data_IF_314302415805
#
_entry.id   IF_314302415805
#
_cell.length_a   1.000
_cell.length_b   1.000
_cell.length_c   1.000
_cell.angle_alpha   90.00
_cell.angle_beta   90.00
_cell.angle_gamma   90.00
#
_symmetry.space_group_name_H-M   'P 1'
#
loop_
_entity.id
_entity.type
_entity.pdbx_description
1 polymer ?
#
# COMPACT_ATOMS: atom_id res chain seq x y z
N UNK A 1 -23.16 12.32 -8.56
CA UNK A 1 -22.11 12.64 -9.68
C UNK A 1 -21.37 11.72 -10.10
N UNK A 2 -21.67 10.91 -11.58
CA UNK A 2 -21.12 10.26 -11.76
C UNK A 2 -19.60 10.24 -12.47
N UNK A 3 -18.84 10.10 -11.44
CA UNK A 3 -17.53 9.93 -11.90
C UNK A 3 -16.99 8.97 -12.56
N UNK A 4 -16.60 9.42 -14.07
CA UNK A 4 -16.17 8.90 -15.22
C UNK A 4 -14.97 7.95 -15.18
N UNK A 5 -15.14 7.27 -14.15
CA UNK A 5 -13.77 6.26 -14.40
C UNK A 5 -13.47 5.42 -15.77
N UNK A 6 -12.35 5.66 -15.85
CA UNK A 6 -11.67 4.80 -17.36
C UNK A 6 -11.18 3.87 -16.59
N UNK A 7 -11.39 2.16 -17.47
CA UNK A 7 -11.26 1.51 -17.19
C UNK A 7 -9.92 0.86 -18.12
N UNK A 8 -8.66 1.14 -17.41
CA UNK A 8 -7.24 0.69 -17.89
C UNK A 8 -6.89 -0.76 -17.80
N UNK A 9 -7.02 -1.22 -16.95
CA UNK A 9 -7.12 -3.37 -17.11
C UNK A 9 -8.18 -4.15 -16.02
N UNK A 10 -8.63 -4.58 -16.74
CA UNK A 10 -9.58 -5.75 -15.70
C UNK A 10 -9.03 -7.41 -16.14
N UNK A 11 -8.99 -8.29 -15.31
CA UNK A 11 -8.93 -9.73 -15.58
C UNK A 11 -7.56 -10.03 -14.62
N UNK A 12 -7.81 -8.86 -13.28
CA UNK A 12 -6.87 -8.94 -12.95
C UNK A 12 -6.53 -10.14 -11.48
N UNK A 13 -5.93 -10.73 -11.00
CA UNK A 13 -6.10 -11.51 -9.60
C UNK A 13 -6.76 -10.47 -8.36
N UNK A 14 -5.85 -9.85 -8.24
CA UNK A 14 -5.77 -8.88 -7.02
C UNK A 14 -4.24 -7.93 -6.80
N UNK A 15 -4.63 -6.66 -7.70
CA UNK A 15 -3.81 -5.73 -8.05
C UNK A 15 -3.45 -5.28 -6.69
N UNK A 16 -2.23 -4.74 -6.81
CA UNK A 16 -1.78 -3.93 -5.27
C UNK A 16 -0.25 -3.14 -5.36
N UNK A 17 0.26 -2.09 -3.93
CA UNK A 17 0.87 -1.55 -4.00
C UNK A 17 1.63 -0.89 -5.46
N UNK A 18 0.68 -0.44 -6.12
CA UNK A 18 0.86 0.25 -7.45
C UNK A 18 1.97 1.67 -7.06
N UNK A 19 2.86 1.98 -8.16
CA UNK A 19 3.80 2.76 -7.94
C UNK A 19 3.71 3.18 -9.71
N UNK A 20 4.12 5.00 -10.11
CA UNK A 20 4.21 5.33 -11.15
C UNK A 20 5.56 5.66 -11.18
N UNK A 21 5.79 5.30 -12.62
CA UNK A 21 7.37 5.81 -12.97
C UNK A 21 7.40 4.84 -14.25
N UNK A 22 7.82 6.12 -15.22
CA UNK A 22 8.46 6.06 -16.73
C UNK A 22 7.30 5.93 -17.61
N UNK A 23 5.93 6.39 -17.09
CA UNK A 23 5.08 6.49 -17.94
C UNK A 23 3.84 5.15 -18.05
N UNK A 24 4.42 4.38 -16.61
CA UNK A 24 3.60 3.35 -16.80
C UNK A 24 2.98 2.55 -15.33
N UNK A 25 2.11 2.27 -15.01
CA UNK A 25 1.88 2.03 -13.53
C UNK A 25 2.11 0.75 -13.31
N UNK A 26 2.88 0.52 -12.43
CA UNK A 26 3.81 -0.72 -11.83
C UNK A 26 2.99 -1.09 -11.10
N UNK A 27 2.36 -2.46 -10.61
CA UNK A 27 1.70 -3.41 -9.27
C UNK A 27 2.23 -4.68 -9.11
N UNK A 28 1.96 -5.10 -7.91
CA UNK A 28 2.06 -6.47 -7.86
C UNK A 28 0.29 -7.16 -7.85
N UNK A 29 0.50 -8.22 -8.71
CA UNK A 29 -0.60 -9.09 -8.73
C UNK A 29 -0.26 -10.44 -7.91
N UNK A 30 -0.96 -9.95 -6.55
CA UNK A 30 -0.47 -10.93 -5.54
C UNK A 30 -0.51 -12.07 -6.05
N UNK A 31 -2.12 -12.54 -6.40
CA UNK A 31 -2.68 -14.15 -7.43
C UNK A 31 -2.04 -14.40 -8.01
N UNK A 32 -1.84 -13.74 -9.08
CA UNK A 32 -0.79 -14.11 -10.63
C UNK A 32 0.75 -14.25 -10.19
N UNK A 33 0.75 -13.97 -8.69
CA UNK A 33 2.23 -13.80 -8.20
C UNK A 33 3.21 -13.22 -9.48
N UNK A 34 3.09 -12.03 -9.47
CA UNK A 34 3.80 -11.64 -10.73
C UNK A 34 3.92 -9.93 -10.07
N UNK A 35 5.37 -9.24 -10.87
CA UNK A 35 5.04 -7.87 -11.34
C UNK A 35 4.73 -7.10 -12.30
N UNK A 36 3.65 -6.67 -13.05
CA UNK A 36 3.15 -5.85 -14.02
C UNK A 36 3.17 -4.55 -14.12
N UNK A 37 2.84 -4.24 -15.13
CA UNK A 37 2.80 -2.69 -15.50
C UNK A 37 2.13 -2.54 -16.65
N UNK A 38 0.91 -1.53 -16.47
CA UNK A 38 0.00 -1.15 -17.46
C UNK A 38 -0.14 0.68 -17.85
N UNK A 39 -0.28 0.69 -19.08
CA UNK A 39 0.29 2.21 -19.75
C UNK A 39 -1.08 3.09 -19.66
N UNK A 40 -1.43 4.00 -20.06
CA UNK A 40 -2.66 5.11 -19.85
C UNK A 40 -3.74 4.60 -20.98
N UNK A 41 -2.92 3.53 -21.60
CA UNK A 41 -4.07 3.17 -22.97
C UNK A 41 -4.45 1.82 -22.51
N UNK A 42 -3.62 1.19 -21.48
CA UNK A 42 -4.33 -0.11 -20.75
C UNK A 42 -3.45 -1.16 -21.44
N UNK A 43 -2.34 -1.20 -21.84
CA UNK A 43 -1.75 -2.24 -22.53
C UNK A 43 -0.80 -2.57 -21.09
N UNK A 44 -1.39 -3.39 -20.81
CA UNK A 44 -0.51 -4.81 -19.57
C UNK A 44 0.48 -5.52 -19.79
N UNK A 45 1.69 -5.82 -19.29
CA UNK A 45 2.96 -5.86 -19.33
C UNK A 45 3.04 -7.06 -17.95
N UNK A 46 3.76 -8.41 -18.31
CA UNK A 46 3.89 -9.16 -16.88
C UNK A 46 5.39 -9.23 -17.34
N UNK A 47 6.45 -7.90 -16.13
CA UNK A 47 7.87 -8.03 -16.18
C UNK A 47 8.44 -9.12 -15.69
N UNK A 48 8.14 -9.83 -14.47
CA UNK A 48 8.95 -11.13 -13.93
C UNK A 48 7.74 -11.76 -12.82
N UNK A 49 7.42 -12.91 -12.69
CA UNK A 49 7.14 -13.91 -12.05
C UNK A 49 8.35 -14.12 -10.72
N UNK A 50 7.49 -14.04 -9.58
CA UNK A 50 7.63 -14.37 -8.10
C UNK A 50 7.59 -15.31 -7.69
N UNK A 51 8.42 -15.98 -7.05
CA UNK A 51 8.07 -17.71 -6.75
C UNK A 51 6.92 -17.39 -5.77
N UNK A 52 6.35 -17.24 -4.58
CA UNK A 52 5.19 -16.74 -3.77
C UNK A 52 4.96 -15.40 -4.18
N UNK A 53 3.98 -14.65 -3.07
CA UNK A 53 3.20 -13.87 -3.28
C UNK A 53 3.51 -12.34 -2.91
N UNK A 54 3.80 -11.75 -4.03
CA UNK A 54 4.32 -10.83 -4.12
C UNK A 54 3.17 -9.65 -3.23
N UNK A 55 3.41 -8.21 -3.01
CA UNK A 55 3.24 -6.72 -2.64
C UNK A 55 3.64 -5.91 -2.54
N UNK A 56 4.50 -5.35 -1.36
CA UNK A 56 5.23 -3.82 -2.06
C UNK A 56 6.47 -4.12 -3.27
N UNK A 57 6.74 -2.82 -3.75
CA UNK A 57 7.63 -3.04 -4.64
C UNK A 57 8.04 -1.29 -4.49
N UNK A 58 9.20 -0.89 -5.50
CA UNK A 58 10.13 0.39 -5.39
C UNK A 58 11.22 0.49 -5.75
N UNK A 59 11.67 1.09 -6.00
CA UNK A 59 13.38 1.47 -6.71
C UNK A 59 14.55 2.00 -5.92
N UNK A 60 15.67 0.92 -6.17
CA UNK A 60 16.76 1.68 -5.34
C UNK A 60 17.42 2.40 -6.11
N UNK A 61 18.61 3.03 -5.51
CA UNK A 61 19.01 4.68 -6.17
C UNK A 61 19.52 4.52 -7.80
N UNK A 62 20.14 3.23 -8.19
CA UNK A 62 20.83 2.78 -9.27
C UNK A 62 19.57 2.84 -10.37
N UNK A 63 18.57 1.93 -9.77
CA UNK A 63 17.08 2.15 -10.65
C UNK A 63 16.83 0.68 -10.84
N UNK A 64 17.33 -0.34 -9.74
CA UNK A 64 17.22 -1.96 -9.78
C UNK A 64 15.88 -2.11 -9.25
N UNK A 65 14.81 -2.69 -9.47
CA UNK A 65 13.52 -2.47 -8.97
C UNK A 65 13.39 -3.88 -7.46
N UNK A 66 12.92 -3.46 -6.71
CA UNK A 66 12.60 -4.25 -5.37
C UNK A 66 11.49 -4.23 -5.14
N UNK A 67 11.13 -6.11 -4.60
CA UNK A 67 9.99 -6.44 -4.72
C UNK A 67 9.92 -7.03 -3.61
N UNK A 68 8.64 -6.85 -2.43
CA UNK A 68 8.21 -7.83 -1.07
C UNK A 68 7.44 -9.06 -1.58
N UNK A 69 8.64 -10.36 -1.41
CA UNK A 69 8.05 -11.56 -1.36
C UNK A 69 7.14 -11.20 -0.08
N UNK A 70 5.79 -11.58 -0.19
CA UNK A 70 4.52 -11.54 1.29
C UNK A 70 5.17 -12.37 1.96
N UNK A 71 5.45 -13.70 1.46
CA UNK A 71 4.62 -14.81 2.54
C UNK A 71 6.29 -15.43 2.89
N UNK A 72 7.80 -15.13 2.19
CA UNK A 72 8.66 -15.42 2.43
C UNK A 72 9.28 -14.36 3.04
N UNK A 73 8.51 -13.15 3.74
CA UNK A 73 9.18 -12.00 4.21
C UNK A 73 10.90 -11.93 3.94
N UNK A 74 10.48 -11.45 2.50
CA UNK A 74 11.69 -11.68 2.11
C UNK A 74 12.11 -10.09 0.88
N UNK A 75 13.37 -9.08 0.64
CA UNK A 75 12.88 -8.29 -0.25
C UNK A 75 14.01 -9.29 -1.48
N UNK A 76 13.05 -9.04 -3.10
CA UNK A 76 13.57 -10.12 -3.86
C UNK A 76 14.18 -8.52 -4.65
N UNK A 77 15.20 -8.70 -5.23
CA UNK A 77 16.16 -7.72 -6.46
C UNK A 77 16.05 -8.34 -7.32
N UNK A 78 14.62 -7.18 -8.86
CA UNK A 78 15.28 -7.63 -10.32
C UNK A 78 15.82 -6.89 -11.19
N UNK A 79 17.03 -7.02 -11.63
CA UNK A 79 17.88 -6.39 -12.56
C UNK A 79 18.36 -7.81 -13.37
N UNK A 80 18.14 -7.15 -14.75
CA UNK A 80 18.38 -7.60 -16.27
C UNK A 80 18.17 -8.96 -16.44
N UNK A 81 16.70 -9.20 -16.21
CA UNK A 81 15.84 -10.97 -16.09
C UNK A 81 16.05 -11.22 -14.91
N UNK A 82 17.33 -11.40 -13.82
CA UNK A 82 17.41 -12.20 -12.84
C UNK A 82 16.75 -11.39 -11.34
N UNK A 83 16.38 -12.14 -10.60
CA UNK A 83 15.30 -12.25 -9.31
C UNK A 83 16.38 -12.92 -8.34
N UNK A 84 16.81 -11.91 -7.27
CA UNK A 84 18.11 -12.41 -6.60
C UNK A 84 17.32 -12.15 -4.97
N UNK A 85 17.66 -12.83 -4.53
CA UNK A 85 17.87 -12.41 -2.99
C UNK A 85 18.33 -10.85 -2.18
N UNK A 86 17.97 -9.78 -2.07
CA UNK A 86 18.26 -8.42 -1.67
C UNK A 86 18.15 -8.27 0.39
N UNK A 87 17.44 -8.83 0.65
CA UNK A 87 17.32 -9.30 2.23
C UNK A 87 16.08 -10.23 2.47
N UNK A 88 16.32 -10.65 3.87
CA UNK A 88 15.60 -11.75 4.64
C UNK A 88 15.03 -11.12 5.96
N UNK A 89 13.90 -11.08 5.93
CA UNK A 89 13.63 -10.54 7.22
C UNK A 89 12.57 -11.20 7.94
N UNK A 90 12.96 -12.49 7.75
CA UNK A 90 12.49 -13.50 8.70
C UNK A 90 12.40 -13.61 10.36
N UNK A 91 13.76 -13.66 10.27
CA UNK A 91 14.09 -13.12 11.92
C UNK A 91 13.19 -11.98 12.62
N UNK A 92 12.63 -11.09 11.97
CA UNK A 92 11.95 -9.71 12.58
C UNK A 92 10.60 -10.11 12.74
N UNK A 93 9.97 -10.81 11.90
CA UNK A 93 8.87 -11.01 11.87
C UNK A 93 8.16 -12.38 11.62
N UNK A 94 7.40 -12.71 12.04
CA UNK A 94 6.65 -14.32 11.86
C UNK A 94 5.41 -13.90 10.75
N UNK A 95 5.32 -12.46 10.78
CA UNK A 95 3.55 -12.00 9.89
C UNK A 95 3.66 -11.72 8.32
N UNK A 96 2.90 -12.30 7.53
CA UNK A 96 3.32 -11.97 6.10
C UNK A 96 3.60 -10.11 5.54
N UNK A 97 4.69 -10.30 5.02
CA UNK A 97 4.83 -8.54 4.91
C UNK A 97 3.89 -8.22 3.70
N UNK A 98 4.09 -6.74 3.61
CA UNK A 98 2.72 -6.00 3.08
C UNK A 98 3.57 -5.12 1.88
N UNK A 99 2.55 -3.81 1.86
CA UNK A 99 2.87 -2.90 1.11
C UNK A 99 4.80 -1.72 1.49
N UNK A 100 5.55 -1.20 0.99
CA UNK A 100 6.30 -0.85 0.91
C UNK A 100 7.12 0.39 0.15
N UNK A 101 7.78 1.75 1.03
CA UNK A 101 8.71 2.55 -0.11
C UNK A 101 9.89 2.58 0.45
N UNK A 102 10.34 3.54 -1.08
CA UNK A 102 12.03 3.28 -0.85
C UNK A 102 12.49 4.54 -0.92
N UNK A 103 13.39 5.33 -0.05
CA UNK A 103 14.02 6.97 -0.04
C UNK A 103 14.64 6.52 -1.10
N UNK A 104 14.77 7.96 -1.19
CA UNK A 104 16.46 8.46 -2.03
C UNK A 104 17.40 7.60 -1.85
N UNK A 105 17.79 7.55 -0.59
CA UNK A 105 19.14 6.65 0.15
C UNK A 105 19.28 5.03 -0.29
N UNK A 106 18.18 4.62 -0.84
CA UNK A 106 17.74 3.19 -0.80
C UNK A 106 17.45 2.50 0.40
N UNK A 107 17.26 3.38 1.42
CA UNK A 107 16.14 2.55 2.60
C UNK A 107 14.39 2.23 2.24
N UNK A 108 14.08 0.89 2.10
CA UNK A 108 13.14 0.75 2.04
C UNK A 108 12.46 0.16 3.27
N UNK A 109 11.03 0.64 3.56
CA UNK A 109 10.30 0.57 4.91
C UNK A 109 8.96 -0.26 4.77
N UNK A 110 8.86 -1.31 5.05
CA UNK A 110 7.99 -2.82 4.72
C UNK A 110 7.25 -2.85 6.06
N UNK A 111 5.54 -2.98 5.58
CA UNK A 111 4.87 -3.21 6.29
C UNK A 111 4.50 -4.61 6.76
N UNK A 112 3.94 -5.03 7.62
CA UNK A 112 3.03 -6.32 7.46
C UNK A 112 1.92 -6.23 8.32
N UNK A 113 1.33 -7.46 8.50
CA UNK A 113 -0.15 -8.04 8.69
C UNK A 113 -0.50 -7.67 9.91
N UNK A 114 0.68 -7.95 11.14
CA UNK A 114 0.44 -8.47 12.37
C UNK A 114 -0.47 -9.80 12.69
N UNK A 115 -0.24 -10.43 11.33
CA UNK A 115 -0.72 -12.22 11.88
C UNK A 115 -0.03 -13.08 10.41
N UNK A 116 -0.36 -14.43 10.35
CA UNK A 116 -0.15 -15.30 9.60
C UNK A 116 -1.41 -15.76 9.19
N UNK A 117 -2.41 -15.16 9.15
CA UNK A 117 -3.72 -15.07 8.19
C UNK A 117 -4.69 -13.83 8.25
N UNK A 118 -4.71 -13.22 7.12
CA UNK A 118 -5.77 -12.51 7.00
C UNK A 118 -6.90 -12.36 7.99
N UNK A 119 -7.02 -11.20 8.32
CA UNK A 119 -8.23 -10.97 9.64
C UNK A 119 -8.28 -11.78 10.60
N UNK A 120 -7.50 -12.88 11.09
CA UNK A 120 -7.19 -13.26 12.00
C UNK A 120 -5.98 -13.48 12.91
N UNK A 121 -6.05 -13.07 14.45
CA UNK A 121 -5.17 -13.68 15.11
C UNK A 121 -4.32 -12.24 15.22
N UNK A 122 -5.06 -10.75 15.04
CA UNK A 122 -4.40 -9.73 14.49
C UNK A 122 -3.99 -9.06 15.75
N UNK A 123 -2.42 -8.69 15.41
CA UNK A 123 -1.56 -8.34 16.99
C UNK A 123 -1.17 -6.78 16.19
N UNK A 124 -0.88 -5.63 16.85
CA UNK A 124 0.02 -4.73 16.96
C UNK A 124 1.70 -5.21 16.19
N UNK A 125 1.97 -4.86 15.14
CA UNK A 125 3.48 -5.22 14.78
C UNK A 125 4.55 -3.86 14.57
N UNK A 126 5.47 -4.40 13.76
CA UNK A 126 6.75 -3.87 13.56
C UNK A 126 6.21 -3.20 12.33
N UNK A 127 7.26 -1.89 11.87
CA UNK A 127 7.67 -1.28 10.05
C UNK A 127 9.16 -1.84 10.06
N UNK A 128 9.61 -2.38 9.45
CA UNK A 128 11.17 -3.27 9.12
C UNK A 128 11.63 -1.79 7.76
N UNK A 129 13.05 -1.45 8.44
CA UNK A 129 13.57 -0.65 7.62
C UNK A 129 14.72 -1.81 6.86
N UNK A 130 14.73 -1.45 5.43
CA UNK A 130 15.88 -2.46 5.12
C UNK A 130 16.52 -1.51 4.26
N UNK A 131 18.22 -1.48 4.73
CA UNK A 131 19.14 -0.47 4.31
C UNK A 131 19.70 -0.81 2.54
N UNK A 132 20.07 0.14 2.09
CA UNK A 132 20.71 -0.47 0.41
C UNK A 132 21.39 -1.46 0.47
N UNK A 133 22.26 -1.75 1.88
CA UNK A 133 23.22 -3.17 1.57
C UNK A 133 22.35 -4.50 2.00
N UNK A 134 21.18 -4.26 2.15
CA UNK A 134 19.94 -5.51 2.57
C UNK A 134 19.93 -5.60 4.18
N UNK A 135 20.96 -4.95 4.64
CA UNK A 135 20.21 -4.99 6.40
C UNK A 135 19.23 -4.61 6.75
N UNK A 136 18.11 -5.83 7.48
CA UNK A 136 17.16 -5.06 8.27
C UNK A 136 16.89 -5.26 9.83
N UNK A 137 16.32 -4.32 10.06
CA UNK A 137 16.28 -3.54 11.41
C UNK A 137 14.47 -2.98 11.53
N UNK A 138 14.65 -2.74 12.97
CA UNK A 138 13.09 -2.50 13.23
C UNK A 138 12.89 -0.78 13.11
N UNK A 139 12.14 -0.14 12.48
CA UNK A 139 12.14 1.03 11.82
C UNK A 139 10.79 1.85 13.35
N UNK A 140 9.91 0.90 13.64
CA UNK A 140 8.65 1.18 14.15
C UNK A 140 8.29 -0.07 14.94
N UNK A 141 7.91 0.44 15.93
CA UNK A 141 7.08 -0.71 16.75
C UNK A 141 5.70 -0.40 16.78
N UNK A 142 4.85 -1.40 17.25
CA UNK A 142 3.42 -0.79 17.97
C UNK A 142 2.64 -0.24 16.48
N UNK A 143 2.38 -0.77 15.25
CA UNK A 143 1.74 -0.35 14.28
C UNK A 143 0.52 -1.41 14.21
N UNK A 144 -0.59 -1.05 13.87
CA UNK A 144 -1.79 -2.04 13.90
C UNK A 144 -2.48 -2.42 12.45
N UNK A 145 -1.70 -3.32 11.65
CA UNK A 145 -1.52 -3.12 10.48
C UNK A 145 -1.45 -2.46 9.24
N UNK A 146 0.09 -2.08 9.15
CA UNK A 146 1.07 -0.91 8.31
C UNK A 146 0.38 -1.38 7.15
N UNK A 147 0.09 -0.65 6.01
CA UNK A 147 -0.27 -0.55 5.10
C UNK A 147 0.49 0.48 3.73
N UNK A 148 -0.33 0.75 3.22
CA UNK A 148 0.24 2.19 2.08
C UNK A 148 0.91 3.66 3.05
N UNK A 149 1.99 2.92 2.45
CA UNK A 149 3.29 4.50 2.60
C UNK A 149 3.84 5.10 2.24
N UNK A 150 3.93 6.63 2.20
CA UNK A 150 4.39 7.25 1.50
C UNK A 150 5.87 8.46 2.22
N UNK A 151 6.24 8.27 1.77
CA UNK A 151 7.82 9.90 2.27
C UNK A 151 7.49 10.79 0.76
N UNK A 152 7.52 12.18 1.96
CA UNK A 152 7.30 13.51 1.59
C UNK A 152 8.07 13.66 0.67
N UNK A 153 8.17 14.67 -0.55
CA UNK A 153 9.04 14.97 -1.14
C UNK A 153 10.55 15.53 -1.08
N UNK A 154 10.90 16.05 0.50
CA UNK A 154 12.02 16.75 0.20
C UNK A 154 12.64 15.51 1.47
N UNK A 155 12.03 14.52 1.74
CA UNK A 155 12.63 13.10 2.27
C UNK A 155 12.63 13.22 3.56
N UNK A 156 11.85 14.04 4.80
CA UNK A 156 11.92 14.24 6.10
C UNK A 156 10.69 13.60 6.56
N UNK A 157 9.46 13.36 6.04
CA UNK A 157 8.41 12.49 6.49
C UNK A 157 8.01 11.11 6.23
N UNK A 158 7.97 10.27 6.97
CA UNK A 158 7.03 9.19 6.39
C UNK A 158 6.05 9.25 6.86
N UNK A 159 4.91 8.52 6.32
CA UNK A 159 3.36 8.64 6.61
C UNK A 159 2.93 7.30 6.35
N UNK A 160 2.42 6.79 7.38
CA UNK A 160 1.93 5.00 7.19
C UNK A 160 0.21 5.12 7.23
N UNK A 161 -0.30 4.35 6.72
CA UNK A 161 -1.89 3.96 7.21
C UNK A 161 -1.64 2.78 7.86
N UNK A 162 -2.36 2.80 9.28
CA UNK A 162 -2.60 1.42 9.69
C UNK A 162 -4.24 1.25 9.87
N UNK A 163 -4.38 0.24 8.68
CA UNK A 163 -5.63 -0.21 8.46
C UNK A 163 -6.21 -0.31 9.81
N UNK A 164 -6.66 -0.99 10.90
CA UNK A 164 -6.80 -1.42 11.89
C UNK A 164 -6.92 -0.12 12.95
N UNK A 165 -6.64 0.80 13.01
CA UNK A 165 -6.44 2.13 13.70
C UNK A 165 -7.55 2.58 13.34
N UNK A 166 -7.51 2.67 11.84
CA UNK A 166 -8.13 3.73 10.83
C UNK A 166 -7.76 5.30 10.94
N UNK A 167 -6.38 5.49 10.73
CA UNK A 167 -5.33 6.36 10.92
C UNK A 167 -4.24 6.23 9.66
N UNK A 168 -3.55 7.42 9.60
CA UNK A 168 -2.41 8.01 9.13
C UNK A 168 -1.60 8.18 10.32
N UNK A 169 -0.37 7.70 10.31
CA UNK A 169 0.69 8.00 11.24
C UNK A 169 1.91 8.64 10.91
N UNK A 170 2.22 9.35 11.16
CA UNK A 170 3.83 10.15 10.68
C UNK A 170 4.84 10.20 11.78
N UNK A 171 6.00 10.20 11.11
CA UNK A 171 7.12 10.00 11.30
C UNK A 171 8.35 11.22 10.54
N UNK A 172 9.10 11.73 11.53
CA UNK A 172 10.36 12.29 11.15
C UNK A 172 11.34 11.10 10.80
N UNK A 173 12.05 11.11 9.49
CA UNK A 173 12.95 11.06 9.15
C UNK A 173 14.16 11.61 9.18
N UNK A 174 15.45 11.26 9.93
CA UNK A 174 16.79 11.54 9.57
C UNK A 174 17.63 11.08 8.58
N UNK A 175 18.60 11.59 8.46
CA UNK A 175 19.78 11.59 7.56
C UNK A 175 20.45 10.24 7.98
N UNK A 176 20.34 8.92 8.15
CA UNK A 176 20.22 7.82 8.28
C UNK A 176 19.16 7.01 7.56
N UNK A 177 17.95 7.32 7.68
CA UNK A 177 16.72 6.92 7.80
C UNK A 177 15.64 6.27 8.56
N UNK A 178 16.43 6.95 10.04
CA UNK A 178 15.98 6.29 11.04
C UNK A 178 14.83 6.93 11.77
N UNK A 179 13.73 6.49 12.03
CA UNK A 179 12.28 6.96 12.30
C UNK A 179 12.25 7.93 13.93
N UNK A 180 11.60 8.71 13.47
CA UNK A 180 11.34 9.58 15.52
C UNK A 180 10.39 10.69 15.71
N UNK A 181 9.64 11.09 16.44
CA UNK A 181 8.54 11.85 16.30
C UNK A 181 7.28 11.32 16.03
N UNK A 182 6.58 10.23 16.48
CA UNK A 182 5.76 9.24 16.04
C UNK A 182 4.75 10.41 16.74
N UNK A 183 3.74 10.92 15.34
CA UNK A 183 2.33 11.20 15.92
C UNK A 183 1.23 10.96 14.78
N UNK A 184 0.17 10.98 15.42
CA UNK A 184 -1.03 11.04 14.44
C UNK A 184 -1.24 12.20 13.53
N UNK A 185 -1.17 11.50 11.89
CA UNK A 185 -1.41 12.51 10.99
C UNK A 185 -3.17 12.88 10.73
N UNK A 186 -3.87 11.83 10.82
CA UNK A 186 -5.09 12.03 10.38
C UNK A 186 -5.77 10.92 11.34
N UNK A 187 -6.80 10.88 11.76
CA UNK A 187 -7.92 10.05 12.32
C UNK A 187 -9.36 9.89 10.91
N UNK A 188 -9.84 8.84 10.65
CA UNK A 188 -10.48 7.95 9.97
C UNK A 188 -11.73 7.47 10.75
N UNK A 189 -11.55 7.32 11.63
CA UNK A 189 -12.57 6.75 12.66
C UNK A 189 -12.52 7.22 14.06
N UNK A 190 -13.66 7.58 14.84
CA UNK A 190 -13.42 8.20 15.96
C UNK A 190 -12.80 6.98 16.76
N UNK A 191 -12.05 7.86 17.84
CA UNK A 191 -10.92 6.58 18.46
C UNK A 191 -11.90 5.90 19.40
N UNK A 192 -13.40 5.88 19.99
CA UNK A 192 -14.12 5.06 20.49
C UNK A 192 -14.09 4.09 20.10
N UNK A 193 -14.30 3.89 18.22
CA UNK A 193 -14.38 3.20 17.54
C UNK A 193 -13.59 2.50 17.45
N UNK A 194 -12.09 3.22 17.21
CA UNK A 194 -11.16 2.33 17.17
C UNK A 194 -10.94 0.77 18.42
N UNK A 195 -11.31 1.77 19.39
CA UNK A 195 -10.97 0.98 20.76
C UNK A 195 -12.31 -0.15 21.07
N UNK A 196 -13.66 -0.44 20.61
CA UNK A 196 -14.59 -1.48 20.19
C UNK A 196 -14.19 -2.67 19.57
N UNK A 197 -13.91 -1.84 18.27
CA UNK A 197 -13.32 -3.38 17.40
C UNK A 197 -11.65 -3.92 18.09
N UNK A 198 -10.61 -2.49 18.89
CA UNK A 198 -9.88 -3.79 19.59
C UNK A 198 -10.17 -4.63 20.21
N UNK A 199 -11.29 -4.40 21.29
CA UNK A 199 -11.52 -5.04 22.18
C UNK A 199 -12.46 -6.30 21.31
N UNK A 200 -12.91 -6.24 20.34
CA UNK A 200 -13.71 -7.28 19.60
C UNK A 200 -12.36 -7.96 19.42
N UNK A 201 -11.37 -7.67 18.75
CA UNK A 201 -10.36 -8.55 18.05
C UNK A 201 -9.87 -9.22 18.94
N UNK A 202 -9.18 -8.05 20.13
CA UNK A 202 -8.89 -9.56 21.74
C UNK A 202 -9.38 -10.65 21.99
N UNK A 203 -11.20 -10.65 22.05
CA UNK A 203 -11.94 -11.62 21.79
C UNK A 203 -12.21 -12.18 20.98
N UNK A 204 -11.21 -12.11 20.15
CA UNK A 204 -11.20 -13.02 18.23
C UNK A 204 -12.64 -12.98 17.90
N UNK A 205 -13.55 -11.98 18.00
CA UNK A 205 -14.53 -11.79 17.15
C UNK A 205 -14.26 -10.77 15.90
N UNK A 206 -14.14 -11.46 14.62
CA UNK A 206 -13.48 -11.10 13.48
C UNK A 206 -14.80 -9.83 12.88
N UNK A 207 -15.12 -9.05 12.36
CA UNK A 207 -15.77 -8.47 11.68
C UNK A 207 -15.46 -8.91 10.59
N UNK A 208 -16.62 -9.32 9.55
CA UNK A 208 -16.62 -9.59 8.22
C UNK A 208 -15.89 -8.22 7.13
N UNK A 209 -15.44 -8.27 6.08
CA UNK A 209 -14.80 -7.38 5.53
C UNK A 209 -15.80 -7.23 5.21
N UNK A 210 -15.75 -5.67 4.56
CA UNK A 210 -16.96 -4.88 3.95
C UNK A 210 -18.31 -4.56 4.78
N UNK A 211 -18.59 -5.78 5.53
CA UNK A 211 -20.02 -5.35 6.54
C UNK A 211 -19.40 -5.30 7.75
N UNK A 212 -19.09 -4.22 8.45
CA UNK A 212 -19.57 -3.66 9.20
C UNK A 212 -18.47 -2.19 9.94
N UNK A 213 -17.90 -1.59 9.27
CA UNK A 213 -16.91 -0.58 9.37
C UNK A 213 -17.07 0.54 8.94
N UNK A 214 -18.17 1.50 9.13
CA UNK A 214 -19.05 2.71 8.69
C UNK A 214 -18.16 4.03 8.17
N UNK A 215 -17.06 3.75 8.70
CA UNK A 215 -15.50 4.47 8.11
C UNK A 215 -14.52 4.18 7.21
N UNK A 216 -14.46 5.14 6.55
CA UNK A 216 -13.07 4.59 5.44
C UNK A 216 -11.83 4.19 6.76
N UNK A 217 -10.91 3.33 5.88
CA UNK A 217 -9.72 2.85 6.40
C UNK A 217 -8.66 3.08 5.64
N UNK A 218 -7.43 3.34 5.73
CA UNK A 218 -6.56 3.12 4.83
C UNK A 218 -5.61 1.77 4.24
N UNK A 219 -5.62 1.25 3.31
CA UNK A 219 -5.37 0.30 2.58
C UNK A 219 -3.96 1.19 1.98
N UNK A 220 -3.89 1.01 0.50
CA UNK A 220 -3.19 1.29 -0.36
C UNK A 220 -3.19 2.77 -0.39
N UNK A 221 -2.12 3.70 -0.56
CA UNK A 221 -2.18 5.23 -0.26
C UNK A 221 -1.30 5.71 -1.14
N UNK A 222 -1.45 7.27 -1.51
CA UNK A 222 -0.53 8.16 -2.27
C UNK A 222 -0.27 9.52 -2.07
N UNK A 223 0.31 10.39 -2.26
CA UNK A 223 0.82 11.68 -1.82
C UNK A 223 0.31 12.02 -3.20
N UNK A 224 0.07 13.60 -2.93
CA UNK A 224 0.01 14.90 -3.85
C UNK A 224 0.79 16.10 -3.81
N UNK A 225 1.07 16.87 -4.82
CA UNK A 225 1.70 18.01 -4.45
C UNK A 225 1.37 19.40 -3.88
N UNK A 226 0.24 19.09 -3.11
CA UNK A 226 -0.81 19.86 -2.30
C UNK A 226 -0.22 19.30 -0.74
N UNK A 227 0.35 18.11 -0.66
CA UNK A 227 0.58 17.30 0.81
C UNK A 227 -0.80 16.42 1.30
N UNK A 228 -1.60 16.43 0.34
CA UNK A 228 -2.99 15.60 0.24
C UNK A 228 -2.57 14.24 0.41
N UNK A 229 -2.96 12.80 1.15
CA UNK A 229 -2.50 11.77 1.20
C UNK A 229 -4.16 11.43 0.82
N UNK A 230 -4.55 10.73 -0.50
CA UNK A 230 -5.34 9.47 -0.86
C UNK A 230 -5.09 8.41 -0.64
N UNK A 231 -6.17 8.06 0.17
CA UNK A 231 -6.32 6.63 0.40
C UNK A 231 -7.60 5.75 -0.27
N UNK A 232 -7.01 4.42 -0.50
CA UNK A 232 -7.58 3.57 -0.70
C UNK A 232 -8.68 2.73 0.45
N UNK A 233 -10.04 2.78 0.30
CA UNK A 233 -10.72 2.52 1.45
C UNK A 233 -11.64 1.26 1.10
N UNK A 234 -11.33 -0.28 1.39
CA UNK A 234 -12.00 -1.44 1.08
C UNK A 234 -13.41 -1.64 1.94
N UNK A 235 -13.43 -0.43 2.98
CA UNK A 235 -14.93 -0.90 3.78
C UNK A 235 -16.25 -0.06 3.59
N UNK A 236 -15.18 1.24 2.45
CA UNK A 236 -16.14 1.95 2.04
C UNK A 236 -16.37 1.94 0.46
N UNK A 237 -15.43 1.10 -0.24
CA UNK A 237 -16.05 1.24 -1.29
C UNK A 237 -15.45 2.89 -2.37
N UNK A 238 -14.46 3.21 -1.82
CA UNK A 238 -13.85 4.70 -2.23
C UNK A 238 -12.26 5.18 -2.34
N UNK A 239 -12.06 5.81 -2.88
CA UNK A 239 -11.06 6.67 -2.82
C UNK A 239 -10.84 7.98 -1.93
N UNK A 240 -10.54 7.92 -0.62
CA UNK A 240 -10.23 9.44 0.00
C UNK A 240 -9.36 10.47 0.21
N UNK A 241 -9.70 11.83 -0.29
CA UNK A 241 -8.35 12.51 0.14
C UNK A 241 -8.36 13.29 1.44
N UNK A 242 -7.31 13.33 2.28
CA UNK A 242 -7.12 13.86 3.26
C UNK A 242 -6.00 15.11 3.11
N UNK A 243 -5.98 15.77 4.16
CA UNK A 243 -5.20 16.37 4.54
C UNK A 243 -5.04 16.79 6.00
N UNK A 244 -3.37 17.16 6.67
CA UNK A 244 -2.71 16.97 7.45
C UNK A 244 -3.87 17.52 8.81
N UNK A 245 -4.00 16.70 9.80
CA UNK A 245 -5.29 16.63 10.90
C UNK A 245 -6.37 16.27 10.05
N UNK A 246 -6.86 15.60 9.85
CA UNK A 246 -8.34 14.80 8.92
C UNK A 246 -9.27 15.28 8.66
N UNK A 247 -9.21 16.77 8.01
CA UNK A 247 -9.82 17.47 6.79
C UNK A 247 -10.03 16.58 5.59
N UNK A 248 -11.07 16.44 4.92
CA UNK A 248 -11.33 15.64 3.81
C UNK A 248 -11.94 16.65 3.20
N UNK A 249 -11.19 16.93 2.05
CA UNK A 249 -11.37 17.82 0.62
C UNK A 249 -12.00 16.45 -0.36
N UNK A 250 -11.60 15.33 -0.67
CA UNK A 250 -12.56 14.74 -1.72
C UNK A 250 -13.23 12.97 -1.54
N UNK A 251 -14.45 12.87 -1.77
CA UNK A 251 -14.64 11.74 -2.33
C UNK A 251 -14.78 11.18 -3.26
N UNK A 252 -14.53 9.80 -3.92
CA UNK A 252 -14.52 9.39 -4.91
C UNK A 252 -15.12 7.79 -4.72
N UNK A 253 -16.84 7.83 -4.68
CA UNK A 253 -17.31 6.08 -4.59
C UNK A 253 -16.24 5.72 -5.82
N UNK A 254 -15.84 4.15 -5.89
CA UNK A 254 -15.17 3.11 -6.86
C UNK A 254 -16.07 2.29 -7.45
N UNK A 255 -16.22 1.79 -8.60
CA UNK A 255 -17.09 0.59 -9.18
C UNK A 255 -16.59 -0.36 -8.36
N UNK A 256 -15.87 -1.10 -7.58
CA UNK A 256 -15.21 -2.32 -6.79
C UNK A 256 -14.95 -1.38 -5.57
N UNK A 257 -14.66 -2.63 -4.73
CA UNK A 257 -13.89 -2.26 -3.63
C UNK A 257 -12.44 -1.70 -3.89
N UNK A 258 -12.09 -0.73 -3.13
CA UNK A 258 -10.29 -0.17 -3.18
C UNK A 258 -9.82 -0.77 -2.18
N UNK A 259 -8.44 -0.78 -2.90
CA UNK A 259 -7.34 -1.41 -2.20
C UNK A 259 -5.97 -0.64 -2.08
N UNK A 260 -5.62 0.15 -3.58
CA UNK A 260 -4.79 0.89 -3.63
C UNK A 260 -4.72 2.19 -4.32
N UNK A 261 -4.05 2.69 -4.49
CA UNK A 261 -4.48 3.89 -5.26
C UNK A 261 -2.93 4.56 -5.58
N UNK A 262 -2.86 5.55 -6.61
CA UNK A 262 -1.59 5.83 -7.11
C UNK A 262 -1.93 7.03 -8.03
N UNK A 263 -0.93 8.02 -8.00
CA UNK A 263 -1.19 9.43 -8.64
C UNK A 263 0.03 9.11 -9.63
N UNK A 264 -0.70 9.48 -11.23
CA UNK A 264 0.54 9.20 -12.00
C UNK A 264 -0.56 10.22 -13.15
N UNK A 265 0.00 9.27 -14.86
CA UNK A 265 -0.03 10.25 -16.01
C UNK A 265 0.78 10.60 -16.13
N UNK A 266 0.90 11.57 -18.08
CA UNK A 266 2.02 12.14 -18.43
C UNK A 266 1.89 13.80 -17.22
N UNK A 267 0.58 14.22 -16.69
CA UNK A 267 0.58 15.51 -15.86
C UNK A 267 0.40 15.05 -14.29
N UNK A 268 0.87 13.79 -14.06
CA UNK A 268 0.42 13.46 -13.07
C UNK A 268 -0.57 13.60 -11.65
N UNK A 269 -1.71 14.03 -12.58
CA UNK A 269 -3.20 14.74 -12.14
C UNK A 269 -4.09 13.26 -12.37
N UNK A 270 -3.68 11.84 -12.99
CA UNK A 270 -4.61 10.67 -13.03
C UNK A 270 -4.24 9.79 -12.09
N UNK A 271 -5.41 9.96 -11.18
CA UNK A 271 -5.39 8.89 -10.20
C UNK A 271 -5.92 7.22 -10.32
N UNK A 272 -4.93 6.35 -10.24
CA UNK A 272 -5.15 5.20 -10.61
C UNK A 272 -5.84 4.44 -9.24
N UNK A 273 -6.68 3.71 -9.26
CA UNK A 273 -7.07 2.39 -8.40
C UNK A 273 -7.33 0.92 -8.87
N UNK A 274 -6.53 0.21 -7.47
CA UNK A 274 -7.18 -0.88 -7.73
C UNK A 274 -7.74 -1.32 -7.21
N UNK A 275 -8.74 -2.08 -7.58
CA UNK A 275 -9.89 -2.55 -7.22
C UNK A 275 -10.65 -4.02 -7.29
N UNK A 276 -11.01 -4.83 -6.30
CA UNK A 276 -11.42 -6.06 -6.89
C UNK A 276 -12.87 -6.45 -6.02
N UNK A 277 -13.76 -7.56 -6.24
CA UNK A 277 -14.95 -8.14 -5.52
C UNK A 277 -14.34 -8.93 -4.71
N UNK A 278 -13.27 -9.69 -4.78
CA UNK A 278 -12.97 -10.94 -3.94
C UNK A 278 -11.28 -10.64 -3.35
N UNK A 279 -11.35 -11.18 -2.45
CA UNK A 279 -9.97 -10.85 -1.66
C UNK A 279 -8.79 -11.86 -0.79
N UNK A 280 -9.98 -12.94 -0.96
CA UNK A 280 -10.07 -13.67 -0.44
C UNK A 280 -8.63 -15.19 -1.27
N UNK A 281 -7.85 -16.06 -1.16
CA UNK A 281 -7.07 -16.19 -2.09
C UNK A 281 -7.81 -17.52 -3.06
N UNK A 282 -8.68 -17.74 -2.55
CA UNK A 282 -8.96 -19.39 -3.61
C UNK A 282 -10.26 -18.66 -4.28
N UNK A 283 -11.04 -17.61 -4.30
CA UNK A 283 -11.80 -16.89 -5.09
C UNK A 283 -10.85 -15.87 -5.72
N UNK A 284 -10.73 -15.07 -5.20
CA UNK A 284 -9.36 -14.23 -6.25
C UNK A 284 -8.94 -14.99 -7.42
N UNK A 285 -8.28 -15.97 -6.77
CA UNK A 285 -7.99 -17.06 -8.16
C UNK A 285 -8.63 -17.71 -9.13
N UNK A 286 -9.66 -17.58 -9.20
CA UNK A 286 -10.64 -18.40 -9.53
C UNK A 286 -11.63 -17.26 -10.67
N UNK A 287 -11.65 -16.29 -9.66
CA UNK A 287 -12.99 -15.21 -10.39
C UNK A 287 -12.09 -14.01 -10.90
N UNK A 288 -11.05 -13.55 -10.74
CA UNK A 288 -9.93 -12.17 -11.81
C UNK A 288 -10.89 -11.18 -11.62
N UNK A 289 -11.58 -10.39 -10.22
CA UNK A 289 -12.63 -9.99 -10.31
C UNK A 289 -11.83 -8.48 -10.29
N UNK A 290 -9.92 -8.88 -10.44
CA UNK A 290 -9.51 -7.45 -10.35
C UNK A 290 -9.27 -6.40 -11.54
N UNK A 291 -9.44 -5.06 -11.22
CA UNK A 291 -9.44 -3.96 -12.32
C UNK A 291 -8.67 -2.69 -11.48
N UNK A 292 -8.32 -2.04 -12.48
CA UNK A 292 -7.59 -0.77 -12.24
C UNK A 292 -8.02 0.30 -13.41
N UNK A 293 -8.95 1.03 -12.75
CA UNK A 293 -9.66 2.42 -12.96
C UNK A 293 -8.44 3.31 -13.00
N UNK A 294 -8.78 4.28 -13.72
CA UNK A 294 -8.30 5.61 -13.22
C UNK A 294 -9.67 7.04 -13.60
N UNK A 295 -9.10 7.97 -12.89
CA UNK A 295 -9.76 9.25 -12.98
C UNK A 295 -8.97 10.65 -12.79
N UNK A 296 -9.38 11.71 -13.15
CA UNK A 296 -8.04 13.00 -13.39
C UNK A 296 -9.05 13.44 -12.02
N UNK A 297 -7.79 14.21 -10.82
CA UNK A 297 -8.11 14.87 -10.24
C UNK A 297 -7.21 16.02 -9.89
N UNK A 298 -7.60 17.12 -8.96
CA UNK A 298 -7.20 18.59 -9.35
C UNK A 298 -5.42 18.56 -9.21
N UNK A 299 -4.97 17.54 -8.26
CA UNK A 299 -3.39 17.34 -7.66
C UNK A 299 -3.16 16.68 -8.10
N UNK A 300 -1.59 17.00 -8.95
CA UNK A 300 -0.66 16.07 -9.30
C UNK A 300 0.28 15.26 -8.48
N UNK A 301 0.78 14.59 -8.76
CA UNK A 301 1.65 13.19 -7.60
C UNK A 301 2.62 13.88 -7.01
N UNK A 302 3.25 13.62 -5.72
CA UNK A 302 4.55 13.64 -5.18
C UNK A 302 4.71 12.70 -4.62
N UNK A 303 5.91 13.17 -4.08
CA UNK A 303 6.98 11.94 -3.48
C UNK A 303 7.58 10.67 -3.74
N UNK A 304 7.47 9.55 -3.56
CA UNK A 304 8.47 8.27 -4.08
C UNK A 304 7.56 7.76 -5.08
N UNK A 305 7.96 7.36 -5.90
CA UNK A 305 7.27 5.80 -6.38
C UNK A 305 8.09 4.45 -5.52
#
# INVERSE_FOLDING_TARGET
>A
MNNNFKLIADNLHFSEGPRWKDGKLWFSDFYHHAVMTADEMGNVEKIVDVPNQPSGLGWLPNGDLIIVSMLDRKLLKFKDGNLTEHADMSKLTPFRCNDMVVDKNGNAYVGNFGSIHHGKDIKPTILIKVDLDGNASIAASNLDFPNGTVITPDGKKLIIGETYAGRLTAFDIDKDGDLSNRRVWAYMMPNLFYYYTKTMRFLKITPKEGKGIPYPVPDGICLDEKMGIWIASPTTSEVVRYTEGGKITDRITTPNRAYACMLGGSDGKKLFVCTADASEPEEAKAVKSGKIYSINVEHAKAGYP
#
